data_IF_054942015343
#
_entry.id   IF_054942015343
#
_cell.length_a   1.000
_cell.length_b   1.000
_cell.length_c   1.000
_cell.angle_alpha   90.00
_cell.angle_beta   90.00
_cell.angle_gamma   90.00
#
_symmetry.space_group_name_H-M   'P 1'
#
loop_
_entity.id
_entity.type
_entity.pdbx_description
1 polymer ?
#
# COMPACT_ATOMS: atom_id res chain seq x y z
N UNK A 1 5.25 -31.19 -18.36
CA UNK A 1 4.54 -29.57 -17.89
C UNK A 1 5.50 -28.80 -16.62
N UNK A 2 5.48 -28.01 -17.43
CA UNK A 2 6.17 -26.79 -16.62
C UNK A 2 4.99 -26.12 -15.63
N UNK A 3 5.36 -26.53 -14.47
CA UNK A 3 4.73 -26.13 -12.74
C UNK A 3 5.55 -24.29 -13.56
N UNK A 4 3.91 -23.43 -14.01
CA UNK A 4 4.29 -21.80 -14.01
C UNK A 4 4.63 -21.58 -11.88
N UNK A 5 5.58 -21.85 -11.83
CA UNK A 5 6.22 -20.84 -10.23
C UNK A 5 5.47 -19.58 -10.39
N UNK A 6 4.46 -19.66 -10.20
CA UNK A 6 3.60 -18.46 -9.41
C UNK A 6 4.65 -17.07 -8.64
N UNK A 7 5.34 -16.22 -9.06
CA UNK A 7 6.16 -15.43 -8.27
C UNK A 7 5.22 -15.02 -7.38
N UNK A 8 5.31 -15.18 -6.25
CA UNK A 8 4.32 -14.86 -5.09
C UNK A 8 4.80 -12.71 -5.03
N UNK A 9 4.06 -12.06 -5.76
CA UNK A 9 4.42 -10.64 -5.71
C UNK A 9 4.63 -10.51 -4.36
N UNK A 10 4.83 -9.96 -3.44
CA UNK A 10 5.26 -9.76 -1.76
C UNK A 10 4.55 -7.96 -2.28
N UNK A 11 3.51 -7.78 -2.36
CA UNK A 11 2.86 -6.32 -2.24
C UNK A 11 3.24 -6.46 -0.15
N UNK A 12 4.33 -4.85 -0.75
CA UNK A 12 4.01 -4.78 0.52
C UNK A 12 2.76 -3.91 1.05
N UNK A 13 1.93 -3.25 0.54
CA UNK A 13 0.48 -3.13 0.65
C UNK A 13 -0.35 -4.02 0.66
N UNK A 14 -1.35 -4.46 1.70
CA UNK A 14 -2.76 -5.06 1.79
C UNK A 14 -3.47 -4.90 0.22
N UNK A 15 -3.83 -5.73 -0.81
CA UNK A 15 -5.19 -5.26 -1.05
C UNK A 15 -6.43 -3.95 -0.46
N UNK A 16 -6.64 -4.29 0.49
CA UNK A 16 -7.47 -3.39 1.49
C UNK A 16 -6.71 -2.30 1.52
N UNK A 17 -5.44 -2.07 1.89
CA UNK A 17 -4.81 -0.63 2.22
C UNK A 17 -4.78 -0.06 0.86
N UNK A 18 -4.40 -0.23 -0.51
CA UNK A 18 -4.55 -0.33 -1.87
C UNK A 18 -6.06 0.60 -1.95
N UNK A 19 -7.11 -0.27 -1.77
CA UNK A 19 -8.50 0.00 -1.67
C UNK A 19 -8.73 1.06 -1.22
N UNK A 20 -8.55 1.43 0.29
CA UNK A 20 -8.67 2.44 0.79
C UNK A 20 -7.87 3.97 0.50
N UNK A 21 -6.22 3.75 0.31
CA UNK A 21 -6.21 4.52 -0.57
C UNK A 21 -6.12 5.67 -1.95
N UNK A 22 -7.16 4.58 -2.65
CA UNK A 22 -7.39 4.63 -3.71
C UNK A 22 -8.73 5.26 -3.79
N UNK A 23 -9.52 4.96 -2.97
CA UNK A 23 -11.07 5.84 -2.44
C UNK A 23 -10.48 7.25 -1.66
N UNK A 24 -9.18 6.93 -0.98
CA UNK A 24 -8.92 8.31 -0.28
C UNK A 24 -8.29 9.39 -1.41
N UNK A 25 -7.95 8.93 -2.45
CA UNK A 25 -7.47 9.68 -3.76
C UNK A 25 -8.71 10.55 -4.77
N UNK A 26 -9.81 9.72 -3.96
CA UNK A 26 -11.01 10.09 -4.67
C UNK A 26 -11.65 11.37 -3.54
N UNK A 27 -11.40 11.66 -2.82
CA UNK A 27 -11.63 12.65 -1.74
C UNK A 27 -12.82 12.07 -0.76
N UNK A 28 -12.84 10.71 -0.62
CA UNK A 28 -13.49 10.35 0.37
C UNK A 28 -13.15 10.45 1.85
N UNK A 29 -13.72 10.70 2.65
CA UNK A 29 -13.21 10.66 3.76
C UNK A 29 -13.22 9.44 4.68
N UNK A 30 -13.01 8.60 5.77
CA UNK A 30 -13.11 7.21 6.37
C UNK A 30 -14.24 6.58 6.76
N UNK A 31 -15.37 7.62 7.30
CA UNK A 31 -16.67 7.74 7.01
C UNK A 31 -17.42 6.99 5.88
N UNK A 32 -17.46 7.76 4.79
CA UNK A 32 -17.70 7.22 3.65
C UNK A 32 -16.99 6.04 2.97
N UNK A 33 -15.79 5.42 3.34
CA UNK A 33 -14.90 4.64 2.71
C UNK A 33 -15.58 3.45 3.83
N UNK A 34 -15.73 3.54 4.79
CA UNK A 34 -16.08 3.13 5.84
C UNK A 34 -17.50 2.04 5.47
N UNK A 35 -18.12 2.80 4.91
CA UNK A 35 -19.94 2.34 3.86
C UNK A 35 -19.50 1.82 3.04
N UNK A 36 -18.69 2.25 2.26
CA UNK A 36 -18.43 1.47 0.46
C UNK A 36 -18.28 0.50 0.99
N UNK A 37 -17.18 -0.39 1.75
CA UNK A 37 -16.15 -1.08 1.88
C UNK A 37 -17.45 -2.36 3.10
N UNK A 38 -18.04 -1.81 3.28
CA UNK A 38 -19.44 -2.31 4.45
C UNK A 38 -18.25 -2.66 5.62
N UNK A 39 -17.34 -1.66 6.49
CA UNK A 39 -17.05 -2.18 7.30
C UNK A 39 -16.90 -0.66 8.38
N UNK A 40 -16.29 -0.91 9.44
CA UNK A 40 -16.39 0.45 11.00
C UNK A 40 -15.22 1.49 10.34
N UNK A 41 -15.54 3.12 10.31
CA UNK A 41 -14.33 3.68 10.72
C UNK A 41 -13.35 3.81 10.81
N UNK A 42 -13.18 2.99 12.14
CA UNK A 42 -11.75 3.25 13.01
C UNK A 42 -10.85 2.27 12.29
N UNK A 43 -11.23 1.25 12.02
CA UNK A 43 -10.90 -0.42 10.67
C UNK A 43 -10.08 0.83 9.92
N UNK A 44 -10.90 1.83 8.82
CA UNK A 44 -10.42 2.62 7.93
C UNK A 44 -9.53 3.13 8.38
N UNK A 45 -9.39 4.26 9.47
CA UNK A 45 -8.49 5.07 9.83
C UNK A 45 -7.38 4.33 10.08
N UNK A 46 -7.22 3.06 11.29
CA UNK A 46 -6.08 2.13 11.26
C UNK A 46 -5.45 2.01 9.84
N UNK A 47 -6.21 1.46 8.79
CA UNK A 47 -5.66 0.80 7.86
C UNK A 47 -5.07 1.79 7.29
N UNK A 48 -5.55 3.00 6.70
CA UNK A 48 -4.74 4.20 6.19
C UNK A 48 -3.75 4.88 6.79
N UNK A 49 -3.49 4.84 7.87
CA UNK A 49 -2.04 5.21 8.79
C UNK A 49 -1.42 4.05 8.81
N UNK A 50 -1.48 2.79 8.58
CA UNK A 50 -0.97 1.87 8.15
C UNK A 50 -0.27 1.41 6.76
N UNK A 51 -0.80 1.94 5.99
CA UNK A 51 -0.93 2.13 4.46
C UNK A 51 0.42 3.13 4.02
N UNK A 52 0.02 4.69 4.17
CA UNK A 52 0.78 5.39 4.65
C UNK A 52 2.17 5.20 5.41
N UNK A 53 2.31 5.04 6.61
CA UNK A 53 3.67 4.32 7.31
C UNK A 53 4.91 3.35 6.33
N UNK A 54 3.72 2.26 5.54
CA UNK A 54 4.82 1.52 4.91
C UNK A 54 5.08 2.69 3.65
N UNK A 55 4.30 3.13 3.09
CA UNK A 55 4.84 4.15 1.86
C UNK A 55 6.28 5.08 2.03
N UNK A 56 6.23 5.84 3.53
CA UNK A 56 7.01 6.29 3.89
C UNK A 56 8.28 5.59 4.30
N UNK A 57 8.26 4.37 4.94
CA UNK A 57 9.55 3.25 5.15
C UNK A 57 9.90 3.39 3.44
N UNK A 58 8.91 2.70 2.87
CA UNK A 58 9.61 2.82 1.68
C UNK A 58 10.21 3.62 0.46
N UNK A 59 9.80 5.18 0.92
CA UNK A 59 10.41 6.17 0.01
C UNK A 59 11.77 6.18 0.97
N UNK A 60 11.86 6.15 2.40
CA UNK A 60 13.20 6.00 3.12
C UNK A 60 14.07 5.20 2.61
N UNK A 61 13.76 3.59 2.65
CA UNK A 61 14.87 2.97 2.47
C UNK A 61 15.35 2.96 0.24
N UNK A 62 14.38 3.70 -0.06
CA UNK A 62 14.59 4.11 -1.83
C UNK A 62 15.57 5.60 -1.63
N UNK A 63 15.51 6.40 -0.85
CA UNK A 63 16.34 7.22 -0.52
C UNK A 63 17.66 6.65 -0.02
N UNK A 64 17.60 5.80 1.04
CA UNK A 64 19.05 5.39 1.04
C UNK A 64 19.52 4.37 0.19
N UNK A 65 19.09 3.75 -0.66
CA UNK A 65 19.00 2.66 -1.54
C UNK A 65 19.81 3.53 -2.48
N UNK A 66 19.75 4.51 -3.01
CA UNK A 66 20.44 5.59 -3.84
C UNK A 66 21.61 6.30 -3.52
N UNK A 67 21.55 6.90 -2.18
CA UNK A 67 22.55 7.41 -1.38
C UNK A 67 23.77 6.44 -1.78
N UNK A 68 23.63 5.20 -1.70
CA UNK A 68 24.68 4.45 -1.48
C UNK A 68 25.05 3.56 -2.60
N UNK A 69 24.40 3.93 -4.32
CA UNK A 69 24.46 3.67 -5.02
C UNK A 69 23.95 2.11 -5.57
N UNK A 70 22.95 1.59 -4.89
CA UNK A 70 22.30 0.47 -5.06
C UNK A 70 21.05 0.81 -6.39
N UNK A 71 21.20 0.09 -7.44
CA UNK A 71 20.57 -0.19 -8.37
C UNK A 71 18.89 -0.25 -8.04
N UNK A 72 18.45 0.85 -8.49
CA UNK A 72 16.59 0.37 -7.58
C UNK A 72 16.04 0.56 -9.51
N UNK A 73 15.34 -0.79 -9.59
CA UNK A 73 14.71 -0.24 -10.95
C UNK A 73 13.37 -0.16 -10.81
N UNK A 74 12.84 1.09 -11.78
CA UNK A 74 11.82 2.08 -11.73
C UNK A 74 11.15 0.64 -13.02
N UNK A 75 10.02 0.06 -12.50
CA UNK A 75 9.92 -0.24 -13.86
C UNK A 75 8.72 0.67 -14.88
#
# INVERSE_FOLDING_TARGET
MHSDKQIEVRMSLTERERMILQLARQGLSDYKIARKINTDPPSVTRSRKNAQKKLEEAMTDLEWATKIGVPVKRD
#
